data_IF_701400834046
#
_entry.id   IF_701400834046
#
_cell.length_a   1.000
_cell.length_b   1.000
_cell.length_c   1.000
_cell.angle_alpha   90.00
_cell.angle_beta   90.00
_cell.angle_gamma   90.00
#
_symmetry.space_group_name_H-M   'P 1'
#
loop_
_entity.id
_entity.type
_entity.pdbx_description
1 polymer ?
#
# COMPACT_ATOMS: atom_id res chain seq x y z
N UNK A 1 -52.12 3.66 30.37
CA UNK A 1 -51.02 3.76 29.85
C UNK A 1 -49.94 3.49 30.66
N UNK A 2 -50.25 2.62 31.32
CA UNK A 2 -48.97 2.16 32.47
C UNK A 2 -48.39 0.21 32.23
N UNK A 3 -48.97 0.16 31.20
CA UNK A 3 -48.18 -1.38 31.08
C UNK A 3 -46.87 -1.66 29.85
N UNK A 4 -46.64 -0.64 28.51
CA UNK A 4 -45.91 -0.27 27.75
C UNK A 4 -44.47 -0.22 28.69
N UNK A 5 -44.43 0.87 29.79
CA UNK A 5 -43.09 1.34 30.01
C UNK A 5 -42.41 -0.09 31.19
N UNK A 6 -43.09 -1.10 31.96
CA UNK A 6 -42.57 -1.79 32.84
C UNK A 6 -42.22 -2.58 31.67
N UNK A 7 -42.89 -3.16 30.84
CA UNK A 7 -42.22 -4.03 29.75
C UNK A 7 -41.11 -4.01 28.81
N UNK A 8 -40.99 -2.36 28.28
CA UNK A 8 -39.83 -2.56 28.05
C UNK A 8 -38.48 -1.68 28.74
N UNK A 9 -39.04 -1.89 30.31
CA UNK A 9 -37.29 -1.83 30.86
C UNK A 9 -36.77 -3.33 31.12
N UNK A 10 -38.00 -4.02 31.35
CA UNK A 10 -37.93 -5.39 31.84
C UNK A 10 -37.25 -5.81 30.39
N UNK A 11 -37.36 -5.74 29.33
CA UNK A 11 -36.92 -6.61 28.14
C UNK A 11 -35.50 -6.10 27.99
N UNK A 12 -35.22 -4.79 28.27
CA UNK A 12 -33.57 -4.13 27.92
C UNK A 12 -33.05 -4.00 28.93
N UNK A 13 -33.59 -4.27 30.26
CA UNK A 13 -32.43 -4.42 31.54
C UNK A 13 -31.11 -5.32 31.30
N UNK A 14 -31.60 -6.45 30.57
CA UNK A 14 -30.45 -7.10 30.17
C UNK A 14 -29.24 -6.71 29.36
N UNK A 15 -30.18 -5.51 28.65
CA UNK A 15 -28.54 -4.36 27.75
C UNK A 15 -28.06 -3.55 28.35
N UNK A 16 -28.55 -3.20 29.17
CA UNK A 16 -28.52 -1.76 30.15
C UNK A 16 -27.59 -2.51 31.09
N UNK A 17 -27.26 -3.26 31.84
CA UNK A 17 -26.96 -3.91 32.74
C UNK A 17 -25.55 -5.04 32.44
N UNK A 18 -25.56 -5.17 30.89
CA UNK A 18 -24.32 -5.07 29.68
C UNK A 18 -23.50 -4.29 29.40
N UNK A 19 -23.76 -2.58 29.39
CA UNK A 19 -23.28 -1.70 29.00
C UNK A 19 -21.64 -1.49 29.97
N UNK A 20 -20.96 -1.75 29.41
CA UNK A 20 -19.45 -1.28 30.20
C UNK A 20 -19.53 0.07 30.67
N UNK A 21 -19.06 0.53 32.26
CA UNK A 21 -18.78 2.00 32.10
C UNK A 21 -17.86 2.37 31.11
N UNK A 22 -18.04 3.74 30.90
CA UNK A 22 -17.17 4.43 29.52
C UNK A 22 -16.09 4.26 30.11
N UNK A 23 -15.16 4.37 29.68
CA UNK A 23 -13.78 3.95 30.39
C UNK A 23 -13.17 5.68 30.58
N UNK A 24 -12.28 5.31 31.19
CA UNK A 24 -11.60 7.31 32.34
C UNK A 24 -11.15 7.51 31.83
N UNK A 25 -10.90 7.95 30.30
CA UNK A 25 -10.19 8.67 29.70
C UNK A 25 -11.18 9.14 28.72
N UNK A 26 -12.67 9.19 28.88
CA UNK A 26 -14.04 9.82 28.58
C UNK A 26 -14.57 10.81 29.02
N UNK A 27 -14.25 12.02 27.89
CA UNK A 27 -14.95 13.28 28.71
C UNK A 27 -15.86 13.44 29.71
N UNK A 28 -15.78 14.20 31.14
CA UNK A 28 -16.58 14.26 32.25
C UNK A 28 -17.73 14.55 32.07
N UNK A 29 -18.05 15.11 30.91
CA UNK A 29 -19.54 15.66 30.72
C UNK A 29 -20.12 14.67 30.06
N UNK A 30 -19.79 13.47 29.19
CA UNK A 30 -20.20 12.07 28.75
C UNK A 30 -20.88 11.21 29.64
N UNK A 31 -19.12 10.98 30.49
CA UNK A 31 -19.47 9.93 31.47
C UNK A 31 -21.07 10.44 32.36
N UNK A 32 -20.73 11.80 33.04
CA UNK A 32 -22.44 12.43 33.41
C UNK A 32 -23.76 12.43 32.67
N UNK A 33 -23.83 11.95 31.73
CA UNK A 33 -24.33 12.11 30.35
C UNK A 33 -24.91 10.68 30.88
N UNK A 34 -23.79 9.58 30.40
CA UNK A 34 -24.20 8.57 30.81
C UNK A 34 -25.05 8.10 31.86
N UNK A 35 -24.07 8.50 32.98
CA UNK A 35 -24.88 8.55 34.45
C UNK A 35 -26.32 9.10 35.20
N UNK A 36 -26.70 10.01 34.09
CA UNK A 36 -27.65 10.76 33.78
C UNK A 36 -29.27 10.01 33.14
N UNK A 37 -28.38 9.01 32.53
CA UNK A 37 -29.50 8.44 31.50
C UNK A 37 -29.71 7.15 32.74
N UNK A 38 -28.40 6.68 32.65
CA UNK A 38 -29.15 5.19 33.66
C UNK A 38 -29.77 5.76 35.25
N UNK A 39 -29.55 7.16 35.91
CA UNK A 39 -30.59 7.15 36.99
C UNK A 39 -31.77 7.65 36.42
N UNK A 40 -32.20 8.08 35.20
CA UNK A 40 -33.84 8.76 34.91
C UNK A 40 -34.35 7.98 35.04
N UNK A 41 -35.76 8.10 35.41
CA UNK A 41 -36.83 7.49 35.91
C UNK A 41 -38.05 7.37 34.58
N UNK A 42 -38.78 6.62 34.05
CA UNK A 42 -39.71 6.66 32.68
C UNK A 42 -38.80 6.40 31.31
N UNK A 43 -40.06 6.28 30.53
CA UNK A 43 -39.56 6.59 28.98
C UNK A 43 -38.52 7.56 29.22
N UNK A 44 -37.76 8.40 29.83
CA UNK A 44 -36.81 9.58 29.20
C UNK A 44 -35.32 8.87 28.90
N UNK A 45 -34.99 7.72 29.55
CA UNK A 45 -33.69 7.25 29.50
C UNK A 45 -33.80 6.38 27.66
N UNK A 46 -35.19 6.14 27.01
CA UNK A 46 -34.80 5.99 25.76
C UNK A 46 -34.31 6.85 24.59
N UNK A 47 -34.62 8.32 24.86
CA UNK A 47 -33.90 9.27 24.04
C UNK A 47 -32.24 9.18 24.13
N UNK A 48 -32.07 8.70 25.93
CA UNK A 48 -30.55 9.21 26.19
C UNK A 48 -29.84 7.85 25.87
N UNK A 49 -30.27 6.86 25.93
CA UNK A 49 -29.73 5.32 25.39
C UNK A 49 -29.79 5.41 23.54
N UNK A 50 -30.88 5.89 22.96
CA UNK A 50 -30.60 6.49 21.95
C UNK A 50 -30.18 7.65 21.23
N UNK A 51 -29.63 8.84 22.50
CA UNK A 51 -28.20 9.91 22.07
C UNK A 51 -27.14 9.39 22.43
N UNK A 52 -27.21 8.19 23.01
CA UNK A 52 -25.90 7.82 23.24
C UNK A 52 -24.87 6.34 22.01
N UNK A 53 -26.26 5.92 21.86
CA UNK A 53 -26.12 4.69 20.80
C UNK A 53 -26.15 5.71 19.04
N UNK A 54 -27.13 7.27 19.42
CA UNK A 54 -26.78 7.86 18.18
C UNK A 54 -25.42 8.69 18.45
N UNK A 55 -24.87 8.84 19.63
CA UNK A 55 -24.09 9.63 19.80
C UNK A 55 -22.46 8.57 19.14
N UNK A 56 -22.72 6.95 19.10
CA UNK A 56 -22.11 6.15 18.86
C UNK A 56 -21.98 6.32 17.12
N UNK A 57 -23.41 6.74 16.51
CA UNK A 57 -23.77 6.73 15.13
C UNK A 57 -23.24 8.44 14.93
N UNK A 58 -23.47 9.54 15.37
CA UNK A 58 -23.29 11.01 15.15
C UNK A 58 -22.12 11.33 15.00
N UNK A 59 -20.91 10.25 16.10
CA UNK A 59 -19.90 10.07 15.27
C UNK A 59 -19.92 10.88 13.86
N UNK A 60 -20.66 9.95 13.00
CA UNK A 60 -20.66 10.47 11.46
C UNK A 60 -21.60 11.41 11.11
N UNK A 61 -22.70 11.89 11.71
CA UNK A 61 -23.13 13.15 11.40
C UNK A 61 -23.15 14.84 12.26
N UNK A 62 -22.19 14.47 13.17
CA UNK A 62 -21.48 16.26 13.56
C UNK A 62 -20.33 16.43 12.66
N UNK A 63 -19.82 15.70 11.82
CA UNK A 63 -19.27 16.25 10.83
C UNK A 63 -19.77 16.84 9.82
N UNK A 64 -20.81 17.00 9.90
CA UNK A 64 -22.01 17.73 9.02
C UNK A 64 -22.20 19.30 9.13
N UNK A 65 -21.85 19.57 10.30
CA UNK A 65 -22.64 21.14 10.57
C UNK A 65 -21.90 21.99 11.17
N UNK A 66 -20.51 22.44 11.31
CA UNK A 66 -19.79 23.49 11.29
C UNK A 66 -18.26 23.71 11.12
N UNK A 67 -17.35 25.10 10.83
CA UNK A 67 -16.20 24.75 10.77
C UNK A 67 -15.35 24.87 12.79
N UNK A 68 -16.01 24.85 13.50
CA UNK A 68 -15.68 24.74 14.76
C UNK A 68 -15.50 23.24 15.12
N UNK A 69 -15.94 22.47 14.29
CA UNK A 69 -16.00 20.86 14.59
C UNK A 69 -14.68 20.61 14.45
N UNK A 70 -13.45 21.33 13.78
CA UNK A 70 -12.53 20.46 13.35
C UNK A 70 -11.41 20.18 14.77
N UNK A 71 -11.93 20.85 15.64
CA UNK A 71 -10.79 20.51 16.79
C UNK A 71 -11.49 19.01 18.06
N UNK A 72 -13.15 18.99 17.84
CA UNK A 72 -13.53 18.27 18.36
C UNK A 72 -13.91 16.92 17.59
N UNK A 73 -13.11 17.20 16.03
CA UNK A 73 -12.94 16.05 15.07
C UNK A 73 -11.61 15.65 15.35
N UNK A 74 -10.66 15.99 15.44
CA UNK A 74 -9.67 15.72 15.85
C UNK A 74 -9.22 15.07 16.92
N UNK A 75 -10.04 15.48 18.10
CA UNK A 75 -9.87 14.76 19.71
C UNK A 75 -11.26 13.66 19.67
N UNK A 76 -11.62 13.45 18.81
CA UNK A 76 -12.86 12.04 18.65
C UNK A 76 -11.92 10.67 17.86
N UNK A 77 -11.17 11.68 16.45
CA UNK A 77 -10.50 10.58 15.65
C UNK A 77 -9.62 10.18 16.19
N UNK A 78 -8.71 10.97 17.39
CA UNK A 78 -7.80 10.31 17.91
C UNK A 78 -8.21 9.38 19.31
N UNK A 79 -9.66 9.36 19.52
CA UNK A 79 -9.75 8.81 20.13
C UNK A 79 -10.46 7.26 20.05
N UNK A 80 -10.62 7.31 18.89
CA UNK A 80 -11.86 6.23 17.97
C UNK A 80 -10.23 5.67 16.96
N UNK A 81 -9.54 6.38 16.80
CA UNK A 81 -8.15 5.82 15.40
C UNK A 81 -9.25 5.47 14.25
N UNK A 82 -9.80 6.89 13.90
CA UNK A 82 -10.88 6.35 12.22
C UNK A 82 -9.96 6.39 11.67
N UNK A 83 -9.02 7.29 11.54
CA UNK A 83 -7.96 7.33 10.38
C UNK A 83 -6.90 6.37 10.12
N UNK A 84 -7.52 5.35 9.77
CA UNK A 84 -6.67 3.53 9.04
C UNK A 84 -5.78 3.71 8.21
N UNK A 85 -5.02 3.48 7.61
CA UNK A 85 -4.21 3.61 6.66
C UNK A 85 -4.88 2.52 5.58
N UNK A 86 -4.88 3.11 3.83
CA UNK A 86 -5.25 2.31 3.12
C UNK A 86 -4.50 1.57 2.39
N UNK A 87 -4.70 0.73 1.60
CA UNK A 87 -4.55 0.02 1.06
C UNK A 87 -2.94 -0.09 0.50
N UNK A 88 -2.66 1.24 0.02
CA UNK A 88 -1.64 1.94 -1.15
C UNK A 88 -0.50 2.84 0.07
N UNK A 89 -1.17 3.02 1.21
CA UNK A 89 0.17 2.91 2.26
C UNK A 89 0.43 1.98 2.97
N UNK A 90 -0.59 1.25 3.37
CA UNK A 90 0.06 -0.10 3.86
C UNK A 90 0.79 -0.92 2.92
N UNK A 91 1.03 -0.95 2.21
CA UNK A 91 2.24 -1.92 1.17
C UNK A 91 2.74 -0.68 0.75
N UNK A 92 3.46 0.55 0.66
CA UNK A 92 4.44 1.49 0.89
C UNK A 92 5.09 0.92 2.34
N UNK A 93 4.47 1.00 3.22
CA UNK A 93 5.15 0.89 4.58
C UNK A 93 5.70 -0.45 4.63
N UNK A 94 5.04 -1.58 3.92
CA UNK A 94 5.56 -2.86 4.06
C UNK A 94 6.75 -3.34 2.91
N UNK A 95 6.94 -2.58 2.19
CA UNK A 95 7.82 -2.46 1.13
C UNK A 95 9.05 -2.03 1.48
N UNK A 96 8.77 -0.90 2.33
CA UNK A 96 9.88 -0.22 3.07
C UNK A 96 10.38 -0.54 4.02
N UNK A 97 10.02 -1.62 4.40
CA UNK A 97 10.10 -2.17 5.83
C UNK A 97 10.00 -1.39 7.26
N UNK A 98 9.17 -0.48 7.24
CA UNK A 98 8.89 0.44 8.17
C UNK A 98 8.09 -0.69 9.06
N UNK A 99 7.89 -0.09 10.58
CA UNK A 99 9.44 0.43 11.80
C UNK A 99 10.47 -0.40 11.24
N UNK A 100 10.24 -2.03 11.24
CA UNK A 100 11.29 -2.96 10.72
C UNK A 100 10.91 -3.86 10.13
N UNK A 101 11.39 -4.75 9.24
CA UNK A 101 11.46 -5.55 8.14
C UNK A 101 10.24 -6.88 9.10
N UNK A 102 10.49 -7.02 10.43
CA UNK A 102 10.06 -8.26 11.62
C UNK A 102 8.61 -7.54 11.57
N UNK A 103 8.06 -6.10 11.67
CA UNK A 103 6.85 -5.61 12.20
C UNK A 103 6.11 -5.75 10.81
N UNK A 104 6.86 -4.98 9.88
CA UNK A 104 6.18 -4.42 8.37
C UNK A 104 4.57 -5.41 8.33
N UNK A 105 5.03 -6.55 8.36
CA UNK A 105 3.31 -7.16 7.93
C UNK A 105 2.40 -6.30 8.73
N UNK A 106 2.45 -6.68 10.33
CA UNK A 106 1.25 -5.61 11.05
C UNK A 106 0.62 -4.81 10.51
N UNK A 107 1.02 -3.98 9.28
CA UNK A 107 -0.08 -3.26 8.56
C UNK A 107 -1.27 -3.35 8.24
N UNK A 108 -0.85 -5.14 7.20
CA UNK A 108 -2.09 -5.56 6.96
C UNK A 108 -3.47 -5.58 7.92
N UNK A 109 -3.12 -5.88 9.17
CA UNK A 109 -4.10 -6.53 10.31
C UNK A 109 -5.12 -4.97 10.43
N UNK A 110 -4.27 -3.47 9.89
CA UNK A 110 -5.49 -2.16 9.56
C UNK A 110 -6.56 -2.74 8.62
N UNK A 111 -5.67 -3.30 7.40
CA UNK A 111 -7.02 -3.84 6.11
C UNK A 111 -7.94 -4.92 6.91
N UNK A 112 -7.49 -5.53 7.22
CA UNK A 112 -8.30 -6.61 8.02
C UNK A 112 -9.07 -6.44 9.30
N UNK A 113 -9.36 -5.77 10.43
CA UNK A 113 -10.24 -4.72 10.92
C UNK A 113 -10.97 -3.81 9.88
N UNK A 114 -10.80 -3.47 8.73
CA UNK A 114 -11.64 -2.59 7.06
C UNK A 114 -12.33 -3.47 6.83
N UNK A 115 -12.13 -5.29 6.98
CA UNK A 115 -12.90 -6.58 6.18
C UNK A 115 -12.46 -6.94 5.31
N UNK A 116 -11.55 -6.27 4.76
CA UNK A 116 -10.52 -7.21 3.71
C UNK A 116 -10.25 -8.74 4.71
N UNK A 117 -10.53 -9.65 3.89
CA UNK A 117 -10.37 -10.87 3.85
C UNK A 117 -8.64 -11.54 3.25
N UNK A 118 -7.80 -12.63 4.14
CA UNK A 118 -6.90 -12.74 3.63
C UNK A 118 -6.63 -13.07 1.79
N UNK A 119 -7.25 -13.57 1.47
CA UNK A 119 -7.14 -13.38 -0.35
C UNK A 119 -7.01 -11.89 -0.57
N UNK A 120 -7.67 -10.62 -0.34
CA UNK A 120 -7.94 -9.48 -0.87
C UNK A 120 -6.33 -8.74 0.03
N UNK A 121 -5.65 -9.20 0.76
CA UNK A 121 -4.38 -8.92 1.83
C UNK A 121 -3.56 -9.74 0.58
N UNK A 122 -3.26 -11.01 0.30
CA UNK A 122 -2.34 -11.00 -0.86
C UNK A 122 -2.24 -10.92 -1.91
N UNK A 123 -3.91 -10.32 -2.26
CA UNK A 123 -3.68 -9.85 -3.71
C UNK A 123 -3.51 -8.38 -3.56
N UNK A 124 -3.30 -7.46 -2.69
CA UNK A 124 -2.74 -6.35 -2.02
C UNK A 124 -1.23 -6.40 -2.41
N UNK A 125 -0.26 -7.41 -1.51
CA UNK A 125 0.91 -7.81 -1.70
C UNK A 125 0.95 -8.14 -3.09
N UNK A 126 1.15 -9.03 -4.15
CA UNK A 126 1.04 -9.07 -4.81
C UNK A 126 0.80 -7.75 -5.79
N UNK A 127 -0.24 -6.96 -5.73
CA UNK A 127 -0.34 -5.86 -6.86
C UNK A 127 0.77 -4.46 -6.03
N UNK A 128 2.22 -4.80 -4.92
CA UNK A 128 2.47 -3.95 -4.82
C UNK A 128 4.00 -4.51 -5.53
N UNK A 129 4.22 -5.40 -5.98
CA UNK A 129 5.18 -6.03 -7.25
C UNK A 129 4.77 -5.28 -8.19
N UNK A 130 5.43 -4.68 -8.87
CA UNK A 130 5.70 -3.24 -9.94
C UNK A 130 5.92 -4.33 -11.48
N UNK A 131 5.09 -4.65 -12.37
CA UNK A 131 5.20 -4.99 -13.68
C UNK A 131 6.16 -3.51 -14.40
N UNK A 132 7.51 -3.37 -15.06
CA UNK A 132 7.38 -2.60 -15.78
C UNK A 132 6.21 -1.75 -16.92
N UNK A 133 6.12 -0.65 -17.26
CA UNK A 133 5.41 -0.35 -18.04
C UNK A 133 5.65 -0.77 -19.68
N UNK A 134 5.04 -0.69 -20.28
CA UNK A 134 4.97 -0.85 -22.15
C UNK A 134 6.34 -0.58 -22.56
N UNK A 135 6.47 0.69 -21.96
CA UNK A 135 7.84 1.89 -23.02
C UNK A 135 8.92 0.76 -22.22
N UNK A 136 9.30 0.44 -21.24
CA UNK A 136 10.49 0.39 -20.21
C UNK A 136 10.46 -1.47 -20.93
N UNK A 137 9.47 -2.15 -21.11
CA UNK A 137 9.24 -3.38 -21.82
C UNK A 137 9.99 -3.87 -22.93
N UNK A 138 9.64 -2.67 -24.35
CA UNK A 138 10.25 -2.40 -25.67
C UNK A 138 11.30 -2.17 -25.45
N UNK A 139 12.04 -1.40 -24.37
CA UNK A 139 13.66 -0.97 -24.20
C UNK A 139 14.21 -1.76 -23.79
N UNK A 140 13.25 -3.26 -22.74
CA UNK A 140 14.17 -4.33 -22.39
C UNK A 140 14.50 -5.55 -23.54
N UNK A 141 14.00 -5.17 -24.60
CA UNK A 141 13.42 -6.03 -25.89
C UNK A 141 14.49 -5.72 -26.91
N UNK A 142 15.12 -4.03 -26.99
CA UNK A 142 15.44 -3.58 -27.35
C UNK A 142 17.25 -3.69 -27.59
N UNK A 143 17.46 -3.70 -26.00
CA UNK A 143 18.40 -4.32 -25.72
C UNK A 143 18.61 -5.78 -25.53
N UNK A 144 17.68 -6.70 -25.55
CA UNK A 144 17.98 -7.83 -25.30
C UNK A 144 18.01 -8.38 -24.08
N UNK A 145 17.26 -7.94 -23.25
CA UNK A 145 17.80 -8.04 -22.00
C UNK A 145 16.33 -9.68 -21.70
N UNK A 146 15.75 -9.92 -22.54
CA UNK A 146 15.16 -11.23 -22.51
C UNK A 146 15.74 -12.10 -23.07
N UNK A 147 16.67 -11.84 -24.03
CA UNK A 147 17.47 -12.93 -24.65
C UNK A 147 18.39 -13.81 -23.94
N UNK A 148 18.54 -15.25 -23.17
CA UNK A 148 19.21 -15.91 -22.79
C UNK A 148 20.88 -16.13 -23.04
N UNK A 149 20.86 -16.05 -24.29
CA UNK A 149 22.15 -16.19 -24.63
C UNK A 149 23.20 -14.92 -24.83
N UNK A 150 22.26 -13.50 -25.23
CA UNK A 150 22.96 -12.11 -25.01
C UNK A 150 23.03 -11.86 -23.09
N UNK A 151 22.47 -12.40 -22.60
CA UNK A 151 22.50 -12.47 -20.99
C UNK A 151 23.47 -13.37 -20.27
N UNK A 152 23.67 -14.47 -21.15
CA UNK A 152 25.01 -15.50 -21.28
C UNK A 152 26.45 -14.46 -21.15
N UNK A 153 25.93 -14.35 -22.51
CA UNK A 153 27.62 -13.39 -22.97
C UNK A 153 27.65 -12.06 -21.91
N UNK A 154 26.93 -11.61 -21.47
CA UNK A 154 26.79 -10.35 -20.69
C UNK A 154 26.73 -10.08 -19.67
N UNK A 155 26.54 -11.35 -18.59
CA UNK A 155 25.97 -11.75 -17.55
C UNK A 155 26.95 -10.56 -16.38
N UNK A 156 27.85 -9.96 -16.41
CA UNK A 156 28.69 -8.93 -15.70
C UNK A 156 28.12 -7.70 -15.46
N UNK A 157 27.48 -7.70 -16.44
CA UNK A 157 26.73 -6.39 -16.75
C UNK A 157 25.06 -6.53 -16.80
N UNK A 158 24.80 -7.72 -16.95
CA UNK A 158 23.22 -7.94 -16.76
C UNK A 158 22.96 -7.78 -15.35
N UNK A 159 23.50 -8.59 -14.42
CA UNK A 159 23.03 -9.21 -12.90
C UNK A 159 23.60 -7.42 -11.81
N UNK A 160 22.51 -6.84 -12.04
CA UNK A 160 22.67 -5.39 -11.37
C UNK A 160 22.86 -5.61 -9.61
N UNK A 161 23.71 -4.63 -8.99
CA UNK A 161 24.43 -5.03 -7.82
C UNK A 161 23.75 -4.23 -7.09
N UNK A 162 24.09 -5.14 -5.71
CA UNK A 162 23.02 -5.36 -4.28
C UNK A 162 22.32 -3.91 -3.77
N UNK A 163 23.46 -2.65 -3.68
CA UNK A 163 23.48 -1.51 -3.99
C UNK A 163 22.36 -0.96 -4.72
N UNK A 164 21.99 -0.65 -5.68
CA UNK A 164 20.91 -1.24 -6.67
C UNK A 164 19.52 -1.67 -6.56
N UNK A 165 19.77 -3.03 -6.24
CA UNK A 165 19.02 -3.91 -6.05
C UNK A 165 17.43 -3.17 -4.75
N UNK A 166 18.62 -3.51 -3.96
CA UNK A 166 17.34 -3.11 -2.45
C UNK A 166 16.85 -1.75 -2.95
N UNK A 167 17.19 -0.50 -3.39
CA UNK A 167 16.68 0.23 -3.50
C UNK A 167 15.25 0.07 -4.41
N UNK A 168 15.65 -0.56 -5.53
CA UNK A 168 14.61 -1.21 -6.55
C UNK A 168 13.36 -1.74 -5.71
N UNK A 169 13.87 -2.54 -5.27
CA UNK A 169 12.86 -3.80 -3.89
C UNK A 169 11.82 -2.88 -2.90
N UNK A 170 12.11 -1.09 -2.45
CA UNK A 170 11.77 -0.58 -1.78
C UNK A 170 10.27 0.44 -2.78
N UNK A 171 10.56 -0.20 -4.08
CA UNK A 171 9.47 0.40 -4.60
C UNK A 171 8.79 -0.83 -5.45
N UNK A 172 8.77 -1.77 -5.21
CA UNK A 172 7.77 -2.92 -5.58
C UNK A 172 9.05 -3.89 -6.91
N UNK A 173 9.96 -2.94 -7.50
CA UNK A 173 10.85 -3.96 -8.01
C UNK A 173 11.61 -5.00 -7.92
N UNK A 174 11.16 -6.42 -8.19
CA UNK A 174 11.58 -7.32 -7.28
C UNK A 174 12.19 -8.23 -8.71
N UNK A 175 12.74 -9.48 -8.14
CA UNK A 175 13.32 -10.03 -9.31
C UNK A 175 13.92 -9.96 -9.95
N UNK A 176 14.11 -10.65 -10.98
CA UNK A 176 14.37 -10.19 -12.72
C UNK A 176 14.54 -9.00 -13.02
N UNK A 177 13.45 -7.94 -12.50
CA UNK A 177 12.83 -7.03 -13.41
C UNK A 177 14.31 -5.97 -13.08
N UNK A 178 14.44 -5.68 -11.69
CA UNK A 178 15.51 -5.04 -11.37
C UNK A 178 17.09 -5.60 -12.54
N UNK A 179 17.37 -6.47 -12.56
CA UNK A 179 18.64 -7.24 -13.98
C UNK A 179 18.51 -6.25 -14.96
N UNK A 180 16.66 -6.40 -15.38
CA UNK A 180 16.86 -5.72 -17.00
C UNK A 180 16.70 -4.21 -17.12
N UNK A 181 16.04 -3.43 -15.89
CA UNK A 181 16.76 -1.91 -15.60
C UNK A 181 18.11 -1.55 -15.45
N UNK A 182 18.53 -2.91 -14.76
CA UNK A 182 20.03 -2.17 -14.82
C UNK A 182 20.74 -2.92 -16.52
N UNK A 183 20.66 -3.80 -16.85
CA UNK A 183 21.08 -3.87 -17.91
C UNK A 183 20.82 -2.87 -19.38
N UNK A 184 19.45 -2.64 -19.05
CA UNK A 184 19.00 -1.53 -20.25
C UNK A 184 18.99 -0.16 -19.88
N UNK A 185 19.85 0.53 -18.68
CA UNK A 185 20.81 1.70 -18.28
C UNK A 185 22.09 2.07 -19.10
N UNK A 186 22.91 1.00 -19.80
CA UNK A 186 24.19 1.48 -20.37
C UNK A 186 23.85 1.74 -21.44
N UNK A 187 24.96 2.81 -21.88
CA UNK A 187 24.92 3.55 -23.12
C UNK A 187 25.94 2.84 -23.93
N UNK A 188 25.26 1.96 -25.11
CA UNK A 188 26.25 1.56 -25.70
C UNK A 188 26.81 2.24 -26.88
N UNK A 189 28.24 2.29 -27.39
CA UNK A 189 28.58 2.37 -28.47
C UNK A 189 28.18 3.09 -29.74
N UNK A 190 28.35 4.16 -30.78
CA UNK A 190 27.40 4.59 -31.61
C UNK A 190 28.31 3.96 -32.99
N UNK A 191 27.55 4.28 -34.01
CA UNK A 191 27.83 2.81 -35.22
C UNK A 191 29.25 3.56 -35.82
N UNK A 192 29.59 5.13 -35.29
CA UNK A 192 31.00 5.05 -35.75
C UNK A 192 32.19 4.28 -35.04
N UNK A 193 31.76 4.76 -33.39
CA UNK A 193 32.83 4.13 -32.65
C UNK A 193 33.27 3.00 -32.72
N UNK A 194 32.04 2.11 -32.71
CA UNK A 194 32.14 0.62 -32.85
C UNK A 194 32.89 0.12 -33.95
N UNK A 195 32.46 0.74 -35.30
CA UNK A 195 34.03 1.14 -36.16
C UNK A 195 35.23 1.02 -36.22
N UNK A 196 35.17 2.08 -35.60
CA UNK A 196 36.76 2.42 -35.01
C UNK A 196 37.46 1.45 -34.15
N UNK A 197 36.44 0.97 -33.23
CA UNK A 197 36.96 -0.24 -31.99
C UNK A 197 37.02 -1.95 -33.30
N UNK A 198 36.36 -1.99 -33.59
CA UNK A 198 36.44 -3.29 -34.78
C UNK A 198 37.89 -2.94 -35.43
N UNK A 199 37.75 -1.73 -36.17
CA UNK A 199 39.36 -1.67 -37.28
C UNK A 199 40.62 -1.59 -36.49
N UNK A 200 40.64 -1.18 -35.34
CA UNK A 200 41.36 -1.26 -34.28
C UNK A 200 41.92 -3.35 -33.74
N UNK A 201 40.85 -3.59 -33.90
CA UNK A 201 40.77 -5.28 -33.58
C UNK A 201 41.00 -5.47 -32.12
N UNK A 202 39.98 -4.60 -31.61
CA UNK A 202 39.65 -4.61 -30.53
C UNK A 202 38.06 -5.54 -29.90
N UNK A 203 37.43 -5.26 -31.18
CA UNK A 203 35.92 -6.27 -31.02
C UNK A 203 36.15 -7.04 -32.33
N UNK A 204 35.99 -8.15 -32.32
CA UNK A 204 35.64 -8.81 -33.49
C UNK A 204 34.03 -8.80 -34.12
N UNK A 205 34.29 -9.71 -35.10
CA UNK A 205 33.05 -9.43 -36.39
C UNK A 205 31.67 -9.82 -35.75
N UNK A 206 31.61 -11.04 -34.63
CA UNK A 206 30.57 -11.20 -33.26
C UNK A 206 30.03 -10.59 -32.95
N UNK A 207 31.48 -9.82 -31.79
CA UNK A 207 30.89 -8.88 -30.96
C UNK A 207 30.29 -7.60 -31.21
N UNK A 208 30.71 -7.18 -32.93
CA UNK A 208 29.86 -6.15 -33.93
C UNK A 208 28.66 -6.36 -33.65
N UNK A 209 28.17 -8.05 -34.26
CA UNK A 209 26.91 -8.04 -34.55
C UNK A 209 26.01 -7.84 -33.14
N UNK A 210 26.62 -8.60 -32.30
CA UNK A 210 25.50 -8.70 -30.75
C UNK A 210 25.59 -7.31 -30.24
N UNK A 211 26.97 -6.11 -30.53
CA UNK A 211 26.72 -5.03 -30.03
C UNK A 211 25.05 -4.32 -31.23
N UNK A 212 25.67 -4.45 -32.28
CA UNK A 212 24.08 -3.91 -32.76
C UNK A 212 22.43 -4.66 -32.66
N UNK A 213 22.51 -5.97 -32.28
CA UNK A 213 21.45 -6.51 -31.56
C UNK A 213 20.79 -6.00 -30.58
N UNK A 214 22.08 -5.27 -29.84
CA UNK A 214 21.30 -4.45 -28.33
C UNK A 214 21.42 -3.33 -28.43
N UNK A 215 21.55 -2.48 -29.98
CA UNK A 215 21.05 -1.22 -30.18
C UNK A 215 19.75 -0.85 -30.54
N UNK A 216 18.82 -2.21 -31.41
CA UNK A 216 17.61 -2.70 -31.14
C UNK A 216 17.88 -2.36 -32.71
N UNK A 217 18.83 -2.91 -33.75
CA UNK A 217 18.92 -2.80 -35.05
C UNK A 217 18.46 -3.96 -35.27
N UNK A 218 17.59 -4.14 -36.45
CA UNK A 218 16.84 -5.23 -37.09
C UNK A 218 17.64 -6.11 -37.70
N UNK A 219 17.33 -7.85 -37.44
CA UNK A 219 18.75 -8.56 -37.90
C UNK A 219 18.68 -8.56 -39.71
N UNK A 220 18.04 -7.94 -40.38
CA UNK A 220 18.61 -7.54 -41.88
C UNK A 220 19.48 -6.41 -41.52
N UNK A 221 19.70 -5.27 -40.64
CA UNK A 221 20.74 -4.67 -40.30
C UNK A 221 21.82 -4.71 -40.06
N UNK A 222 21.99 -5.95 -39.05
CA UNK A 222 22.76 -6.87 -38.41
C UNK A 222 23.79 -7.42 -39.66
N UNK A 223 22.99 -8.05 -40.79
CA UNK A 223 23.71 -8.73 -41.75
C UNK A 223 24.65 -7.55 -42.98
N UNK A 224 24.38 -6.70 -42.59
CA UNK A 224 24.97 -5.75 -43.88
C UNK A 224 25.75 -4.49 -43.29
N UNK A 225 25.65 -4.16 -41.58
CA UNK A 225 26.61 -3.50 -41.32
C UNK A 225 27.87 -3.77 -40.96
#
# INVERSE_FOLDING_TARGET
MISFEATGRENLKPVTDQLPELPDDVPEAIRNLQKQAMEAPGFAWTPVLMAVGIIGMIGGAIGLMNSTAKAGSNTFERWFKSTRFGPGETTNLWLRGFPDEAEAERWFEDLKDQGFDDRRVEAIKELAHIIPPLADMVRFADFSAFDEEVIAAWREFYDAPEWIKKPFELIGVTGDWADKYWFSHWIQPGRYELGELHRRELVDDDGVKLAYKTMGYSAYWQDLL
#
